data_IF_893569124313
#
_entry.id   IF_893569124313
#
_cell.length_a   1.000
_cell.length_b   1.000
_cell.length_c   1.000
_cell.angle_alpha   90.00
_cell.angle_beta   90.00
_cell.angle_gamma   90.00
#
_symmetry.space_group_name_H-M   'P 1'
#
loop_
_entity.id
_entity.type
_entity.pdbx_description
1 polymer ?
#
# COMPACT_ATOMS: atom_id res chain seq x y z
N UNK A 1 21.27 22.21 -6.06
CA UNK A 1 20.73 20.54 -5.16
C UNK A 1 20.62 19.84 -6.97
N UNK A 2 21.05 18.85 -6.54
CA UNK A 2 20.87 18.18 -7.93
C UNK A 2 19.97 16.79 -8.55
N UNK A 3 19.59 16.09 -9.62
CA UNK A 3 18.60 15.48 -9.67
C UNK A 3 18.89 14.28 -9.03
N UNK A 4 19.89 13.54 -8.62
CA UNK A 4 20.01 12.47 -7.68
C UNK A 4 20.39 12.54 -6.38
N UNK A 5 20.75 13.66 -5.62
CA UNK A 5 20.01 14.18 -4.39
C UNK A 5 18.71 14.65 -4.02
N UNK A 6 17.84 15.12 -4.90
CA UNK A 6 16.13 15.46 -4.59
C UNK A 6 15.79 13.90 -5.09
N UNK A 7 15.85 13.09 -5.91
CA UNK A 7 15.62 11.82 -5.93
C UNK A 7 15.83 10.79 -4.62
N UNK A 8 17.39 10.84 -3.96
CA UNK A 8 17.27 10.42 -2.79
C UNK A 8 16.51 10.91 -1.60
N UNK A 9 16.61 12.34 -1.37
CA UNK A 9 15.26 12.67 -0.74
C UNK A 9 13.90 12.45 -1.09
N UNK A 10 13.54 12.36 -1.94
CA UNK A 10 12.33 11.77 -2.36
C UNK A 10 11.75 10.01 -1.86
N UNK A 11 12.61 9.27 -2.27
CA UNK A 11 12.62 8.17 -1.79
C UNK A 11 12.60 7.49 -0.37
N UNK A 12 13.65 8.46 0.51
CA UNK A 12 13.92 8.51 1.58
C UNK A 12 12.54 8.80 2.81
N UNK A 13 12.26 9.79 2.23
CA UNK A 13 10.73 10.05 2.71
C UNK A 13 9.38 9.23 2.08
N UNK A 14 9.91 9.01 0.82
CA UNK A 14 8.39 7.80 0.68
C UNK A 14 8.42 6.38 1.36
N UNK A 15 10.03 5.97 1.72
CA UNK A 15 9.86 4.65 2.17
C UNK A 15 9.27 4.87 4.20
N UNK A 16 9.46 6.24 4.14
CA UNK A 16 8.81 6.56 5.66
C UNK A 16 7.66 6.57 5.90
N UNK A 17 7.23 7.40 4.48
CA UNK A 17 5.54 7.27 4.78
C UNK A 17 5.35 5.98 4.44
N UNK A 18 5.75 4.80 3.55
CA UNK A 18 5.56 3.71 3.26
C UNK A 18 5.36 2.77 4.69
N UNK A 19 6.21 2.99 5.99
CA UNK A 19 6.21 2.49 6.93
C UNK A 19 4.73 2.86 8.16
N UNK A 20 4.66 4.39 7.31
CA UNK A 20 3.40 4.99 8.56
C UNK A 20 2.42 4.16 8.05
N UNK A 21 2.41 4.14 6.27
CA UNK A 21 0.91 3.50 6.05
C UNK A 21 0.67 2.29 6.44
N UNK A 22 2.13 1.53 6.51
CA UNK A 22 2.11 -0.05 7.17
C UNK A 22 1.07 -0.33 8.64
N UNK A 23 1.54 0.71 9.39
CA UNK A 23 1.31 1.14 10.66
C UNK A 23 -0.68 1.01 10.87
N UNK A 24 -0.63 2.48 9.96
CA UNK A 24 -2.10 2.46 10.02
C UNK A 24 -2.85 1.74 8.91
N UNK A 25 -2.43 0.83 8.47
CA UNK A 25 -3.21 -0.36 8.15
C UNK A 25 -3.04 -1.43 9.02
N UNK A 26 -1.86 -1.61 9.89
CA UNK A 26 -1.75 -2.37 11.05
C UNK A 26 -2.98 -2.68 12.08
N UNK A 27 -3.71 -1.22 12.16
CA UNK A 27 -4.13 -0.62 13.57
C UNK A 27 -5.53 -0.55 13.26
N UNK A 28 -5.94 -0.55 11.84
CA UNK A 28 -7.10 -0.90 11.35
C UNK A 28 -7.47 -2.12 11.30
N UNK A 29 -6.54 -3.14 10.80
CA UNK A 29 -6.90 -4.31 10.70
C UNK A 29 -7.01 -5.00 12.01
N UNK A 30 -6.40 -4.68 12.92
CA UNK A 30 -6.44 -5.12 14.68
C UNK A 30 -7.45 -4.57 15.01
N UNK A 31 -7.91 -3.67 14.74
CA UNK A 31 -9.53 -3.02 15.07
C UNK A 31 -10.62 -3.74 14.79
N UNK A 32 -10.42 -4.22 13.29
CA UNK A 32 -11.40 -5.24 12.80
C UNK A 32 -11.22 -6.59 13.36
N UNK A 33 -10.07 -7.06 13.34
CA UNK A 33 -9.92 -8.34 14.27
C UNK A 33 -10.18 -8.57 15.53
N UNK A 34 -10.16 -7.95 16.57
CA UNK A 34 -10.69 -7.54 17.88
C UNK A 34 -11.76 -7.98 18.51
N UNK A 35 -13.01 -8.85 17.40
CA UNK A 35 -14.18 -9.07 17.33
C UNK A 35 -14.71 -10.08 18.70
N UNK A 36 -13.42 -10.80 19.50
CA UNK A 36 -12.95 -11.00 21.12
C UNK A 36 -13.19 -10.98 22.40
N UNK A 37 -12.60 -9.36 21.88
CA UNK A 37 -11.96 -8.30 23.16
C UNK A 37 -10.88 -8.83 23.08
N UNK A 38 -9.89 -9.71 22.68
CA UNK A 38 -8.31 -10.22 22.82
C UNK A 38 -7.52 -9.67 21.36
N UNK A 39 -7.29 -8.11 22.03
CA UNK A 39 -6.15 -7.49 21.38
C UNK A 39 -5.22 -8.33 20.88
N UNK A 40 -4.31 -9.23 21.79
CA UNK A 40 -3.17 -10.16 20.87
C UNK A 40 -3.79 -11.03 19.57
N UNK A 41 -5.01 -11.51 19.59
CA UNK A 41 -5.50 -12.27 18.49
C UNK A 41 -5.59 -11.22 16.81
N UNK A 42 -6.43 -9.82 17.36
CA UNK A 42 -6.51 -8.72 16.61
C UNK A 42 -4.85 -8.31 16.02
N UNK A 43 -3.72 -8.61 17.24
CA UNK A 43 -2.61 -7.91 16.39
C UNK A 43 -1.99 -9.13 15.30
N UNK A 44 -2.10 -10.37 15.79
CA UNK A 44 -1.41 -11.08 14.92
C UNK A 44 -2.64 -11.19 14.13
N UNK A 45 -3.80 -10.80 13.50
CA UNK A 45 -4.44 -11.82 12.63
C UNK A 45 -4.45 -12.03 11.37
N UNK A 46 -2.43 -11.86 11.14
CA UNK A 46 -2.35 -12.30 9.35
C UNK A 46 -1.82 -13.64 9.88
N UNK A 47 -1.75 -14.61 11.10
CA UNK A 47 -0.64 -15.28 11.39
C UNK A 47 -1.98 -16.77 11.41
N UNK A 48 -3.16 -16.07 12.13
CA UNK A 48 -4.22 -16.74 12.44
C UNK A 48 -4.81 -17.13 11.30
N UNK A 49 -5.14 -15.80 10.34
CA UNK A 49 -5.54 -15.86 8.59
C UNK A 49 -4.70 -16.73 7.63
N UNK A 50 -3.15 -17.05 8.07
CA UNK A 50 -2.72 -17.75 7.16
C UNK A 50 -1.96 -16.77 5.94
N UNK A 51 -2.34 -15.37 6.28
CA UNK A 51 -2.06 -14.45 4.93
C UNK A 51 -0.43 -13.40 5.39
N UNK A 52 0.39 -14.72 5.70
CA UNK A 52 1.73 -14.46 5.92
C UNK A 52 2.32 -13.86 4.75
N UNK A 53 2.04 -15.08 3.83
CA UNK A 53 2.82 -14.65 2.43
C UNK A 53 2.59 -13.37 1.68
N UNK A 54 1.55 -13.30 2.07
CA UNK A 54 0.10 -12.74 0.89
C UNK A 54 0.78 -10.96 1.20
N UNK A 55 0.93 -10.91 2.75
CA UNK A 55 1.07 -9.97 3.29
C UNK A 55 2.89 -9.33 3.09
N UNK A 56 3.86 -10.54 3.21
CA UNK A 56 5.04 -10.16 2.68
C UNK A 56 4.89 -10.16 1.50
N UNK A 57 4.45 -10.39 0.45
CA UNK A 57 4.34 -9.57 -1.13
C UNK A 57 4.21 -8.83 -0.39
N UNK A 58 3.13 -8.20 -0.61
CA UNK A 58 2.25 -7.20 -0.65
C UNK A 58 3.34 -6.03 -0.07
N UNK A 59 3.87 -6.42 1.52
CA UNK A 59 4.93 -5.26 1.67
C UNK A 59 5.85 -5.09 0.67
N UNK A 60 6.93 -5.91 0.61
CA UNK A 60 7.57 -5.85 -1.08
C UNK A 60 7.42 -5.02 -2.41
N UNK A 61 6.20 -5.29 -2.55
CA UNK A 61 5.45 -4.23 -3.46
C UNK A 61 4.73 -3.09 -2.98
N UNK A 62 5.25 -2.79 -1.61
CA UNK A 62 4.70 -1.44 -1.18
C UNK A 62 5.72 -0.91 -1.52
N UNK A 63 7.03 -1.31 -0.90
CA UNK A 63 8.73 -0.65 -0.67
C UNK A 63 8.84 -0.67 -1.82
N UNK A 64 8.47 -0.97 -2.95
CA UNK A 64 9.34 -1.13 -4.39
C UNK A 64 8.37 -0.06 -5.01
N UNK A 65 7.00 0.44 -5.00
CA UNK A 65 6.50 1.67 -5.59
C UNK A 65 6.64 2.74 -4.72
N UNK A 66 6.60 2.71 -3.24
CA UNK A 66 7.32 3.35 -2.61
C UNK A 66 8.80 4.75 -3.19
N UNK A 67 9.74 3.60 -3.48
CA UNK A 67 11.06 3.62 -3.93
C UNK A 67 10.64 4.38 -5.47
N UNK A 68 9.68 3.49 -6.26
CA UNK A 68 9.32 4.60 -7.70
C UNK A 68 8.66 6.00 -7.41
N UNK A 69 7.90 5.99 -6.96
CA UNK A 69 7.03 7.21 -6.42
C UNK A 69 7.70 8.24 -6.06
N UNK A 70 8.54 7.67 -4.46
CA UNK A 70 9.35 8.52 -4.25
C UNK A 70 10.40 9.21 -4.88
N UNK A 71 11.10 8.62 -5.76
CA UNK A 71 12.27 8.88 -6.75
C UNK A 71 11.29 10.21 -8.38
N UNK A 72 10.03 9.60 -8.36
CA UNK A 72 9.84 10.50 -8.98
C UNK A 72 8.86 11.89 -8.29
N UNK A 73 8.64 12.11 -6.99
CA UNK A 73 7.95 12.98 -6.35
C UNK A 73 9.13 13.91 -6.09
N UNK A 74 10.37 13.44 -5.46
CA UNK A 74 11.86 14.23 -5.17
C UNK A 74 12.39 15.14 -6.12
N UNK A 75 12.00 14.54 -7.59
CA UNK A 75 12.27 15.38 -8.57
C UNK A 75 11.17 16.25 -9.46
N UNK A 76 9.99 15.61 -9.29
CA UNK A 76 8.73 16.58 -9.59
C UNK A 76 8.82 17.64 -8.65
N UNK A 77 8.89 17.63 -7.05
CA UNK A 77 8.41 18.53 -6.40
C UNK A 77 9.68 19.95 -6.08
N UNK A 78 11.32 18.93 -6.01
CA UNK A 78 12.32 20.13 -5.72
C UNK A 78 12.66 20.83 -6.94
N UNK A 79 12.62 20.05 -7.82
CA UNK A 79 13.51 20.84 -9.07
C UNK A 79 12.52 21.33 -10.22
N UNK A 80 11.37 20.50 -10.80
CA UNK A 80 9.98 20.46 -11.68
C UNK A 80 9.26 21.93 -10.79
N UNK A 81 9.22 22.22 -9.74
CA UNK A 81 8.22 22.97 -8.87
C UNK A 81 6.98 22.59 -8.64
N UNK A 82 6.66 21.46 -9.54
CA UNK A 82 5.16 21.17 -9.00
C UNK A 82 4.63 20.91 -7.70
N UNK A 83 3.37 20.87 -7.40
CA UNK A 83 2.71 20.98 -6.58
C UNK A 83 3.15 19.86 -5.38
N UNK A 84 3.40 20.08 -4.11
CA UNK A 84 3.78 18.94 -3.19
C UNK A 84 2.32 18.32 -3.00
N UNK A 85 1.64 19.01 -3.04
CA UNK A 85 -0.07 18.33 -2.78
C UNK A 85 -0.58 17.60 -4.16
N UNK A 86 -0.49 17.91 -5.02
CA UNK A 86 -1.15 17.21 -5.77
C UNK A 86 -0.13 15.89 -6.13
N UNK A 87 0.99 16.34 -6.02
CA UNK A 87 2.07 14.99 -6.16
C UNK A 87 2.14 13.90 -4.70
N UNK A 88 2.19 14.78 -4.05
CA UNK A 88 1.52 13.76 -2.42
C UNK A 88 0.32 13.14 -2.84
N UNK A 89 -0.91 13.59 -3.45
CA UNK A 89 -2.41 12.75 -3.04
C UNK A 89 -2.66 11.91 -4.18
N UNK A 90 -1.62 12.03 -5.49
CA UNK A 90 -1.74 11.09 -6.82
C UNK A 90 -0.95 10.17 -6.31
N UNK A 91 0.30 10.50 -5.81
CA UNK A 91 1.47 9.61 -5.16
C UNK A 91 0.90 8.43 -4.44
N UNK A 92 0.44 8.79 -3.18
CA UNK A 92 0.08 8.21 -2.48
C UNK A 92 -1.76 6.98 -2.64
N UNK A 93 -2.25 7.56 -3.74
CA UNK A 93 -2.79 7.13 -4.39
C UNK A 93 -2.91 6.04 -5.11
N UNK A 94 -1.65 6.53 -6.11
CA UNK A 94 -1.08 5.72 -7.22
C UNK A 94 -0.56 4.29 -6.24
N UNK A 95 0.46 4.26 -5.54
CA UNK A 95 0.82 3.62 -4.34
C UNK A 95 -0.05 2.67 -3.63
N UNK A 96 -1.19 2.96 -3.52
CA UNK A 96 -2.54 2.16 -2.74
C UNK A 96 -2.85 1.06 -3.81
N UNK A 97 -3.67 1.46 -5.03
CA UNK A 97 -4.23 0.89 -5.82
C UNK A 97 -3.54 0.12 -6.45
N UNK A 98 -1.89 0.03 -7.20
CA UNK A 98 -1.21 -0.18 -7.23
C UNK A 98 -0.80 -1.72 -6.38
N UNK A 99 -0.24 -1.40 -5.15
CA UNK A 99 -0.22 -1.97 -4.38
C UNK A 99 -1.37 -3.25 -4.29
N UNK A 100 -2.75 -2.69 -3.80
CA UNK A 100 -3.80 -3.65 -3.74
C UNK A 100 -4.10 -4.49 -5.09
N UNK A 101 -3.87 -3.98 -6.31
CA UNK A 101 -4.11 -4.68 -7.54
C UNK A 101 -3.02 -5.78 -7.66
N UNK A 102 -1.75 -5.41 -7.32
CA UNK A 102 -0.62 -6.10 -7.21
C UNK A 102 -0.54 -7.19 -6.19
N UNK A 103 -0.76 -7.11 -5.27
CA UNK A 103 -0.65 -8.18 -4.23
C UNK A 103 -1.85 -9.27 -4.08
N UNK A 104 -3.29 -8.83 -4.72
CA UNK A 104 -4.18 -9.77 -4.83
C UNK A 104 -3.53 -11.04 -5.95
N UNK A 105 -2.71 -10.66 -6.63
CA UNK A 105 -2.25 -12.30 -7.62
C UNK A 105 -1.22 -12.80 -6.69
N UNK A 106 -1.17 -12.88 -5.69
CA UNK A 106 -0.87 -13.80 -4.69
C UNK A 106 -2.31 -14.84 -4.65
N UNK A 107 -2.74 -14.51 -3.70
CA UNK A 107 -3.64 -15.18 -3.49
C UNK A 107 -4.53 -16.03 -4.64
N UNK A 108 -4.79 -15.69 -5.33
CA UNK A 108 -5.14 -15.84 -6.72
C UNK A 108 -4.57 -16.97 -7.46
N UNK A 109 -3.12 -16.81 -7.27
CA UNK A 109 -2.40 -18.42 -7.88
C UNK A 109 -1.76 -19.46 -6.47
N UNK A 110 -2.11 -18.91 -5.31
CA UNK A 110 -2.34 -20.46 -4.35
C UNK A 110 -3.25 -20.62 -3.87
N UNK A 111 -4.27 -19.87 -4.04
CA UNK A 111 -5.35 -20.80 -3.33
C UNK A 111 -6.74 -20.80 -4.77
N UNK A 112 -6.80 -19.98 -5.81
CA UNK A 112 -7.26 -19.67 -6.57
C UNK A 112 -7.40 -20.70 -8.09
N UNK A 113 -6.43 -21.28 -7.97
CA UNK A 113 -5.85 -22.33 -9.00
C UNK A 113 -5.41 -23.59 -8.75
N UNK A 114 -5.99 -23.90 -7.26
CA UNK A 114 -5.62 -24.99 -6.97
C UNK A 114 -7.36 -26.09 -6.86
N UNK A 115 -7.16 -26.98 -7.81
CA UNK A 115 -8.75 -27.62 -7.94
C UNK A 115 -9.34 -28.31 -7.19
N UNK A 116 -9.51 -27.61 -5.82
CA UNK A 116 -10.28 -28.08 -5.28
C UNK A 116 -11.43 -27.58 -4.87
N UNK A 117 -12.01 -26.52 -5.46
CA UNK A 117 -12.89 -26.17 -5.87
C UNK A 117 -14.34 -26.92 -6.17
N UNK A 118 -15.13 -27.45 -4.82
CA UNK A 118 -16.45 -28.49 -5.41
C UNK A 118 -16.86 -27.93 -6.34
N UNK A 119 -16.73 -29.12 -7.04
CA UNK A 119 -17.75 -29.12 -8.57
C UNK A 119 -19.17 -27.26 -8.89
N UNK A 120 -18.44 -26.80 -9.56
CA UNK A 120 -19.21 -25.91 -10.35
C UNK A 120 -18.83 -24.41 -10.23
N UNK A 121 -18.16 -23.95 -9.74
CA UNK A 121 -17.50 -22.37 -9.94
C UNK A 121 -16.72 -22.30 -11.43
N UNK A 122 -17.17 -21.49 -12.47
CA UNK A 122 -16.23 -21.25 -13.17
C UNK A 122 -15.42 -20.04 -12.68
N UNK A 123 -14.27 -19.94 -13.53
CA UNK A 123 -13.35 -19.05 -13.46
C UNK A 123 -13.25 -18.22 -13.20
N UNK A 124 -14.56 -17.49 -13.08
CA UNK A 124 -15.04 -16.13 -12.46
C UNK A 124 -15.09 -15.69 -11.34
N UNK A 125 -15.14 -16.77 -10.63
CA UNK A 125 -15.59 -17.15 -8.35
C UNK A 125 -13.91 -16.52 -8.43
N UNK A 126 -12.69 -17.59 -8.60
CA UNK A 126 -11.46 -17.03 -7.84
C UNK A 126 -10.83 -15.52 -8.29
N UNK A 127 -11.22 -14.96 -9.32
CA UNK A 127 -11.14 -13.89 -9.96
C UNK A 127 -11.90 -12.99 -9.21
N UNK A 128 -13.21 -13.00 -9.18
CA UNK A 128 -13.50 -11.88 -8.27
C UNK A 128 -13.59 -12.10 -6.73
N UNK A 129 -13.28 -13.27 -6.29
CA UNK A 129 -12.81 -13.51 -4.81
C UNK A 129 -11.11 -13.01 -4.34
N UNK A 130 -10.41 -12.83 -5.54
CA UNK A 130 -8.59 -12.52 -4.64
C UNK A 130 -8.29 -11.74 -5.36
N UNK A 131 -9.16 -11.38 -6.51
CA UNK A 131 -8.40 -9.73 -6.87
C UNK A 131 -9.68 -8.46 -6.98
N UNK A 132 -10.60 -9.07 -7.29
CA UNK A 132 -11.68 -7.52 -7.47
C UNK A 132 -12.35 -6.98 -6.02
N UNK A 133 -12.56 -8.45 -5.37
CA UNK A 133 -13.18 -7.77 -4.18
C UNK A 133 -12.19 -7.44 -2.99
N UNK A 134 -10.62 -7.87 -2.94
CA UNK A 134 -9.61 -7.63 -2.16
C UNK A 134 -9.06 -5.84 -2.71
N UNK A 135 -9.46 -5.69 -3.66
CA UNK A 135 -8.75 -4.62 -4.64
C UNK A 135 -9.93 -3.42 -4.27
N UNK A 136 -11.15 -4.19 -4.19
CA UNK A 136 -12.26 -2.76 -3.98
C UNK A 136 -12.00 -2.44 -2.25
N UNK A 137 -12.16 -3.34 -1.65
CA UNK A 137 -11.70 -3.14 0.15
C UNK A 137 -10.72 -2.85 0.34
N UNK A 138 -9.48 -2.96 -0.11
CA UNK A 138 -8.24 -2.14 0.07
C UNK A 138 -8.36 -0.56 -0.32
N UNK A 139 -8.86 -0.18 -1.72
CA UNK A 139 -9.30 0.85 -2.48
C UNK A 139 -10.33 1.81 -1.44
N UNK A 140 -10.98 1.01 -0.99
CA UNK A 140 -12.54 2.14 -0.24
C UNK A 140 -11.80 2.38 1.14
N UNK A 141 -11.49 1.22 1.75
CA UNK A 141 -10.53 1.79 3.17
C UNK A 141 -9.53 2.63 3.23
N UNK A 142 -8.72 1.95 2.46
CA UNK A 142 -7.32 2.65 2.05
C UNK A 142 -7.39 3.80 1.70
N UNK A 143 -8.56 4.42 1.17
CA UNK A 143 -8.58 6.19 0.27
C UNK A 143 -8.01 7.07 1.13
N UNK A 144 -8.89 7.60 2.45
CA UNK A 144 -8.30 8.28 3.56
C UNK A 144 -6.82 8.41 4.00
N UNK A 145 -6.70 7.07 4.24
CA UNK A 145 -5.07 7.01 5.02
C UNK A 145 -4.33 7.44 3.96
N UNK A 146 -4.46 6.85 3.02
CA UNK A 146 -3.31 6.87 1.49
C UNK A 146 -3.20 8.83 1.10
N UNK A 147 -4.57 9.43 1.38
CA UNK A 147 -4.52 11.13 0.81
C UNK A 147 -3.73 11.14 2.02
N UNK A 148 -3.96 11.21 3.54
CA UNK A 148 -3.34 11.47 4.17
C UNK A 148 -2.00 11.50 4.40
N UNK A 149 -0.85 10.02 4.17
CA UNK A 149 0.08 9.33 4.05
C UNK A 149 0.48 10.41 3.04
N UNK A 150 -0.08 10.64 1.70
CA UNK A 150 0.38 11.26 0.64
C UNK A 150 0.90 12.63 0.77
N UNK A 151 -0.03 13.21 1.14
CA UNK A 151 -0.09 14.69 1.96
C UNK A 151 1.09 14.75 3.04
N UNK A 152 1.09 14.04 3.88
CA UNK A 152 2.71 14.02 4.70
C UNK A 152 4.00 13.96 3.93
N UNK A 153 4.18 12.68 3.26
CA UNK A 153 4.86 12.64 2.35
C UNK A 153 5.28 13.56 1.22
N UNK A 154 4.98 14.24 0.65
CA UNK A 154 4.98 15.36 -0.20
C UNK A 154 5.29 16.78 0.51
N UNK A 155 4.32 17.05 1.73
CA UNK A 155 5.08 18.24 2.57
C UNK A 155 6.43 18.20 2.92
N UNK A 156 6.98 16.75 3.22
CA UNK A 156 7.85 16.28 4.21
C UNK A 156 9.35 16.46 3.26
N UNK A 157 8.86 16.15 2.05
CA UNK A 157 9.61 16.55 0.44
C UNK A 157 9.64 17.84 0.42
N UNK A 158 8.43 18.30 0.45
CA UNK A 158 9.08 20.12 0.50
C UNK A 158 9.50 20.76 1.14
N UNK A 159 9.54 20.57 2.56
CA UNK A 159 10.27 20.95 3.67
C UNK A 159 11.36 20.95 3.34
N UNK A 160 11.96 20.25 2.46
CA UNK A 160 13.84 20.06 2.45
C UNK A 160 14.22 21.47 0.96
N UNK A 161 12.94 21.81 0.47
CA UNK A 161 13.48 22.74 -0.73
C UNK A 161 13.89 23.92 0.34
N UNK A 162 13.20 24.42 1.42
CA UNK A 162 13.71 25.15 2.30
C UNK A 162 14.79 25.28 3.34
N UNK A 163 15.28 24.21 3.62
CA UNK A 163 16.77 24.20 4.26
C UNK A 163 18.00 23.84 2.74
#
# INVERSE_FOLDING_TARGET
>A
MTTQEAQRIGIRKAIAAVFIGLLVAQVIMTLFSTSDGNFWHGFFWFADFGYGLNIAVAVLVLLFLGYLFGRYAGKAILIRGKSWVSVGLIGGLCVLLLTAFSSGWVGFFQEGLDNNFPYGSTTEEPFLDYIVKPFFWVSLIGFIPALIVGLFCGYAIHKKKKE
#
